data_IF_777881827142
#
_entry.id   IF_777881827142
#
_cell.length_a   1.000
_cell.length_b   1.000
_cell.length_c   1.000
_cell.angle_alpha   90.00
_cell.angle_beta   90.00
_cell.angle_gamma   90.00
#
_symmetry.space_group_name_H-M   'P 1'
#
loop_
_entity.id
_entity.type
_entity.pdbx_description
1 polymer ?
#
# COMPACT_ATOMS: atom_id res chain seq x y z
N UNK A 1 4.01 -18.94 -34.24
CA UNK A 1 3.38 -19.53 -32.48
C UNK A 1 4.93 -19.42 -32.29
N UNK A 2 4.78 -18.37 -31.13
CA UNK A 2 6.01 -18.48 -30.01
C UNK A 2 5.86 -18.57 -28.91
N UNK A 3 6.47 -19.96 -28.37
CA UNK A 3 6.22 -20.78 -26.95
C UNK A 3 6.78 -19.67 -26.04
N UNK A 4 6.45 -18.75 -25.35
CA UNK A 4 6.74 -18.03 -24.32
C UNK A 4 7.25 -19.42 -22.75
N UNK A 5 8.22 -19.55 -22.30
CA UNK A 5 8.13 -20.34 -21.38
C UNK A 5 8.05 -20.27 -19.80
N UNK A 6 6.97 -20.85 -19.52
CA UNK A 6 6.24 -20.80 -17.97
C UNK A 6 7.08 -21.52 -17.43
N UNK A 7 8.29 -20.63 -16.78
CA UNK A 7 9.18 -21.23 -15.77
C UNK A 7 7.99 -21.44 -14.22
N UNK A 8 7.93 -22.38 -13.53
CA UNK A 8 7.38 -22.30 -12.53
C UNK A 8 8.12 -21.72 -11.61
N UNK A 9 7.93 -20.57 -10.94
CA UNK A 9 8.16 -19.82 -9.27
C UNK A 9 8.11 -20.88 -8.58
N UNK A 10 9.27 -21.12 -7.68
CA UNK A 10 9.38 -21.85 -6.98
C UNK A 10 8.49 -21.65 -5.46
N UNK A 11 7.45 -20.57 -5.84
CA UNK A 11 6.22 -20.70 -4.77
C UNK A 11 5.35 -21.80 -4.57
N UNK A 12 5.65 -23.22 -3.66
CA UNK A 12 4.48 -23.71 -3.31
C UNK A 12 5.33 -25.15 -2.67
N UNK A 13 7.05 -24.70 -2.10
CA UNK A 13 7.62 -26.32 -1.38
C UNK A 13 6.38 -26.83 -0.38
N UNK A 14 5.59 -28.21 -0.55
CA UNK A 14 4.66 -28.93 0.37
C UNK A 14 5.71 -29.07 1.71
N UNK A 15 5.24 -28.02 2.44
CA UNK A 15 5.82 -27.82 3.94
C UNK A 15 6.11 -26.64 4.41
N UNK A 16 6.57 -25.83 3.36
CA UNK A 16 6.28 -24.61 3.87
C UNK A 16 4.79 -24.20 4.57
N UNK A 17 4.85 -23.30 5.90
CA UNK A 17 3.96 -22.67 6.62
C UNK A 17 3.51 -21.40 5.37
N UNK A 18 2.75 -21.45 5.05
CA UNK A 18 1.82 -20.11 4.32
C UNK A 18 2.10 -18.82 5.23
N UNK A 19 3.15 -17.98 4.66
CA UNK A 19 3.31 -16.64 5.30
C UNK A 19 1.48 -15.97 6.06
N UNK A 20 1.39 -15.98 7.20
CA UNK A 20 -0.04 -15.51 7.40
C UNK A 20 0.18 -13.85 7.24
N UNK A 21 -0.74 -13.71 6.40
CA UNK A 21 -1.44 -11.92 5.89
C UNK A 21 -1.38 -11.17 7.64
N UNK A 22 -1.34 -10.18 8.41
CA UNK A 22 -1.97 -9.71 9.12
C UNK A 22 -2.93 -9.00 8.81
N UNK A 23 -3.87 -9.64 10.25
CA UNK A 23 -5.42 -9.11 9.68
C UNK A 23 -5.42 -7.27 9.04
N UNK A 24 -6.38 -6.79 9.35
CA UNK A 24 -6.95 -5.23 8.92
C UNK A 24 -6.54 -4.69 10.04
N UNK A 25 -7.02 -4.95 11.10
CA UNK A 25 -6.78 -4.46 12.45
C UNK A 25 -5.51 -4.30 13.11
N UNK A 26 -4.65 -5.96 12.52
CA UNK A 26 -2.94 -5.22 13.05
C UNK A 26 -2.22 -4.62 11.95
N UNK A 27 -2.66 -4.53 10.81
CA UNK A 27 -2.33 -3.64 10.01
C UNK A 27 -2.47 -2.10 10.06
N UNK A 28 -3.75 -1.99 10.78
CA UNK A 28 -4.44 -0.45 11.42
C UNK A 28 -3.65 -0.25 12.52
N UNK A 29 -3.12 -0.97 13.69
CA UNK A 29 -2.10 -0.73 14.67
C UNK A 29 -1.28 -0.47 14.16
N UNK A 30 -0.51 -0.96 13.66
CA UNK A 30 1.00 -1.00 13.01
C UNK A 30 1.13 0.57 12.27
N UNK A 31 0.27 0.69 11.68
CA UNK A 31 0.30 2.19 10.82
C UNK A 31 0.01 3.10 11.54
N UNK A 32 -0.75 3.33 12.56
CA UNK A 32 -1.15 4.16 13.94
C UNK A 32 -0.11 4.73 14.41
N UNK A 33 0.98 3.79 14.69
CA UNK A 33 1.72 3.25 15.60
C UNK A 33 3.59 3.56 14.56
N UNK A 34 3.42 3.51 13.49
CA UNK A 34 4.64 3.89 12.77
C UNK A 34 4.49 5.25 11.85
N UNK A 35 2.98 5.70 11.26
CA UNK A 35 2.61 6.78 9.98
C UNK A 35 2.20 7.40 10.61
N UNK A 36 1.88 7.27 11.72
CA UNK A 36 0.60 8.96 12.18
C UNK A 36 1.90 9.67 13.49
N UNK A 37 3.05 8.96 13.68
CA UNK A 37 3.95 9.64 14.18
C UNK A 37 4.46 10.14 13.23
N UNK A 38 4.85 10.44 11.97
CA UNK A 38 5.73 11.40 11.20
C UNK A 38 5.41 12.41 10.88
N UNK A 39 6.17 13.63 10.45
CA UNK A 39 5.80 15.07 10.98
C UNK A 39 5.47 14.91 9.41
N UNK A 40 4.00 16.17 9.52
CA UNK A 40 3.63 16.62 8.36
C UNK A 40 4.53 17.21 7.42
N UNK A 41 4.32 16.99 6.22
CA UNK A 41 4.90 17.65 4.98
C UNK A 41 4.59 19.07 4.18
N UNK A 42 3.22 18.09 3.99
CA UNK A 42 2.45 18.87 3.52
C UNK A 42 0.84 19.26 4.22
N UNK A 43 0.85 20.53 4.58
CA UNK A 43 -0.48 20.88 5.49
C UNK A 43 -1.74 21.32 4.80
N UNK A 44 -1.28 21.14 3.64
CA UNK A 44 -3.16 21.14 2.39
C UNK A 44 -3.46 20.34 2.97
N UNK A 45 -5.16 20.80 2.74
CA UNK A 45 -6.41 19.63 2.69
C UNK A 45 -6.40 18.60 1.71
N UNK A 46 -7.20 17.58 1.86
CA UNK A 46 -7.44 16.81 0.72
C UNK A 46 -7.77 17.56 -0.67
N UNK A 47 -8.37 18.85 -0.49
CA UNK A 47 -9.40 19.56 -1.94
C UNK A 47 -8.03 20.05 -2.53
N UNK A 48 -7.07 21.07 -1.53
CA UNK A 48 -6.18 21.58 -2.28
C UNK A 48 -4.89 20.51 -2.92
N UNK A 49 -4.85 19.69 -2.24
CA UNK A 49 -3.92 18.24 -2.80
C UNK A 49 -4.74 17.70 -4.06
N UNK A 50 -5.79 18.11 -4.34
CA UNK A 50 -6.31 17.43 -5.45
C UNK A 50 -6.80 18.30 -6.33
N UNK A 51 -6.11 19.65 -5.95
CA UNK A 51 -6.65 21.03 -6.96
C UNK A 51 -7.59 21.56 -7.21
N UNK A 52 -8.63 21.08 -5.60
CA UNK A 52 -10.22 21.67 -5.88
C UNK A 52 -10.28 22.82 -5.08
N UNK A 53 -9.01 23.67 -4.59
CA UNK A 53 -8.90 24.92 -3.82
C UNK A 53 -9.09 25.86 -4.63
N UNK A 54 -9.22 27.26 -3.99
CA UNK A 54 -9.30 28.47 -4.16
C UNK A 54 -8.99 28.84 -5.57
N UNK A 55 -7.54 27.95 -6.20
CA UNK A 55 -6.73 28.18 -7.34
C UNK A 55 -7.43 27.49 -8.43
N UNK A 56 -8.69 26.66 -7.80
CA UNK A 56 -9.68 26.13 -9.40
C UNK A 56 -10.67 26.56 -9.45
N UNK A 57 -10.51 28.39 -9.44
CA UNK A 57 -11.59 29.27 -10.23
C UNK A 57 -11.68 29.40 -11.90
N UNK A 58 -12.14 28.51 -12.55
CA UNK A 58 -12.72 28.45 -14.04
C UNK A 58 -11.85 27.68 -14.81
#
# INVERSE_FOLDING_TARGET
MNQDTNQPTEANQPGVPTPEWPTAEESRRWLEQQVWTLPLLDARGADEILGYGDAGLC
#
